data_IF_056257943074
#
_entry.id   IF_056257943074
#
_cell.length_a   1.000
_cell.length_b   1.000
_cell.length_c   1.000
_cell.angle_alpha   90.00
_cell.angle_beta   90.00
_cell.angle_gamma   90.00
#
_symmetry.space_group_name_H-M   'P 1'
#
loop_
_entity.id
_entity.type
_entity.pdbx_description
1 polymer ?
#
# COMPACT_ATOMS: atom_id res chain seq x y z
N UNK A 1 49.07 0.66 -48.15
CA UNK A 1 48.25 1.63 -48.84
C UNK A 1 46.63 1.20 -48.84
N UNK A 2 45.67 1.61 -48.25
CA UNK A 2 44.01 1.65 -48.80
C UNK A 2 43.80 2.73 -47.32
N UNK A 3 43.36 3.95 -47.93
CA UNK A 3 43.04 5.21 -47.51
C UNK A 3 41.89 5.56 -46.26
N UNK A 4 41.89 5.97 -45.04
CA UNK A 4 40.98 5.99 -44.48
C UNK A 4 40.15 7.44 -45.16
N UNK A 5 38.31 6.97 -44.99
CA UNK A 5 37.73 8.68 -45.21
C UNK A 5 37.74 9.32 -43.77
N UNK A 6 37.71 11.43 -44.11
CA UNK A 6 37.48 11.93 -43.28
C UNK A 6 36.33 11.74 -42.84
N UNK A 7 36.22 12.51 -41.38
CA UNK A 7 34.92 12.76 -40.87
C UNK A 7 34.60 14.48 -41.15
N UNK A 8 32.87 14.43 -41.57
CA UNK A 8 32.54 15.56 -41.93
C UNK A 8 32.38 16.40 -40.74
N UNK A 9 32.50 17.37 -40.01
CA UNK A 9 31.53 18.21 -38.94
C UNK A 9 30.55 18.94 -39.58
N UNK A 10 29.22 18.39 -38.99
CA UNK A 10 27.80 18.82 -39.00
C UNK A 10 27.52 20.15 -38.12
N UNK A 11 27.24 21.22 -38.41
CA UNK A 11 26.91 21.88 -37.17
C UNK A 11 25.65 22.03 -36.21
N UNK A 12 25.65 21.79 -35.60
CA UNK A 12 24.18 21.88 -34.79
C UNK A 12 23.63 22.89 -34.69
N UNK A 13 22.25 23.16 -35.11
CA UNK A 13 21.27 24.27 -34.85
C UNK A 13 20.96 24.46 -33.48
N UNK A 14 21.02 25.24 -32.56
CA UNK A 14 20.08 25.49 -31.43
C UNK A 14 18.85 25.99 -31.49
N UNK A 15 17.92 25.08 -31.23
CA UNK A 15 16.44 25.77 -31.34
C UNK A 15 16.22 26.75 -30.23
N UNK A 16 16.36 27.99 -30.25
CA UNK A 16 15.66 28.53 -28.68
C UNK A 16 14.24 28.84 -29.20
N UNK A 17 13.91 27.98 -27.88
CA UNK A 17 11.80 28.14 -28.02
C UNK A 17 11.97 29.16 -26.74
N UNK A 18 11.29 30.07 -28.03
CA UNK A 18 10.65 31.96 -26.74
C UNK A 18 9.94 31.20 -25.87
N UNK A 19 10.14 32.07 -24.98
CA UNK A 19 9.26 32.42 -23.93
C UNK A 19 8.15 33.51 -24.18
N UNK A 20 7.08 32.99 -24.54
CA UNK A 20 6.08 33.98 -23.77
C UNK A 20 5.26 34.38 -22.71
N UNK A 21 4.85 35.81 -22.34
CA UNK A 21 4.69 36.22 -21.31
C UNK A 21 2.85 35.66 -21.24
N UNK A 22 2.33 34.92 -20.47
CA UNK A 22 1.14 34.72 -20.40
C UNK A 22 0.48 35.92 -19.52
N UNK A 23 -0.51 36.68 -20.65
CA UNK A 23 -1.20 38.57 -20.13
C UNK A 23 -2.81 37.38 -19.58
N UNK A 24 -2.67 37.92 -18.12
CA UNK A 24 -3.56 38.00 -17.59
C UNK A 24 -4.94 38.44 -17.64
N UNK A 25 -5.44 37.26 -17.53
CA UNK A 25 -7.28 37.64 -18.32
C UNK A 25 -7.67 37.80 -16.80
N UNK A 26 -8.43 38.94 -16.20
CA UNK A 26 -9.13 39.10 -15.49
C UNK A 26 -10.92 39.11 -16.05
N UNK A 27 -11.16 37.75 -15.73
CA UNK A 27 -12.82 38.12 -15.73
C UNK A 27 -13.21 38.43 -14.37
N UNK A 28 -13.66 39.73 -14.33
CA UNK A 28 -15.11 39.94 -13.57
C UNK A 28 -15.97 39.52 -13.35
N UNK A 29 -16.33 38.49 -12.54
CA UNK A 29 -17.22 37.88 -11.66
C UNK A 29 -18.42 38.98 -10.96
N UNK A 30 -19.57 39.47 -11.43
CA UNK A 30 -20.48 40.58 -10.89
C UNK A 30 -20.91 39.50 -9.85
N UNK A 31 -21.25 39.91 -8.84
CA UNK A 31 -21.79 38.98 -8.01
C UNK A 31 -22.85 40.69 -7.63
N UNK A 32 -24.15 40.32 -7.52
CA UNK A 32 -25.32 41.02 -7.15
C UNK A 32 -25.40 40.82 -5.82
N UNK A 33 -25.58 41.59 -5.01
CA UNK A 33 -26.22 41.33 -3.49
C UNK A 33 -27.41 40.80 -3.37
N UNK A 34 -27.37 39.83 -2.93
CA UNK A 34 -29.13 38.81 -2.70
C UNK A 34 -29.40 39.68 -1.38
N UNK A 35 -30.75 39.99 -1.16
CA UNK A 35 -31.67 40.53 -0.26
C UNK A 35 -31.81 39.14 1.41
N UNK A 36 -31.93 40.23 2.44
CA UNK A 36 -31.63 38.79 3.19
C UNK A 36 -33.37 38.47 3.54
N UNK A 37 -33.51 37.06 3.30
CA UNK A 37 -34.75 36.30 3.27
C UNK A 37 -34.41 34.71 3.67
N UNK A 38 -35.23 34.40 5.35
CA UNK A 38 -35.33 33.81 5.38
C UNK A 38 -34.70 32.05 5.04
N UNK A 39 -33.46 31.85 5.71
CA UNK A 39 -32.55 30.74 5.64
C UNK A 39 -33.07 29.63 6.55
N UNK A 40 -33.39 28.28 6.65
CA UNK A 40 -33.65 27.11 7.61
C UNK A 40 -32.41 26.91 8.52
N UNK A 41 -32.37 27.43 9.77
CA UNK A 41 -31.71 26.81 11.42
C UNK A 41 -30.76 25.66 10.67
N UNK A 42 -29.72 25.31 10.29
CA UNK A 42 -28.49 24.07 10.25
C UNK A 42 -28.01 24.22 11.62
N UNK A 43 -28.56 23.52 12.42
CA UNK A 43 -27.46 23.66 13.87
C UNK A 43 -26.18 22.77 13.49
N UNK A 44 -25.54 24.01 13.29
CA UNK A 44 -23.80 23.52 13.73
C UNK A 44 -23.55 23.02 14.71
N UNK A 45 -23.68 21.30 14.32
CA UNK A 45 -23.30 20.62 15.37
C UNK A 45 -21.20 20.47 15.19
N UNK A 46 -21.23 21.35 16.22
CA UNK A 46 -19.33 21.18 16.15
C UNK A 46 -19.34 19.97 16.40
N UNK A 47 -18.60 19.15 15.77
CA UNK A 47 -17.92 18.04 16.10
C UNK A 47 -16.55 18.00 17.01
N UNK A 48 -16.74 17.95 18.31
CA UNK A 48 -15.94 18.69 19.09
C UNK A 48 -15.41 16.69 19.06
N UNK A 49 -14.22 16.58 18.41
CA UNK A 49 -13.64 15.78 18.00
C UNK A 49 -12.58 15.48 20.04
N UNK A 50 -13.49 14.69 20.91
CA UNK A 50 -12.45 14.64 22.11
C UNK A 50 -10.70 14.05 21.73
N UNK A 51 -10.33 15.20 22.17
CA UNK A 51 -8.78 15.22 22.15
C UNK A 51 -8.57 13.79 23.51
N UNK A 52 -7.82 12.95 22.57
CA UNK A 52 -7.50 11.62 23.56
C UNK A 52 -6.59 12.02 24.73
N UNK A 53 -7.72 12.45 25.66
CA UNK A 53 -6.96 12.35 27.03
C UNK A 53 -7.32 11.71 28.38
N UNK A 54 -7.39 10.05 28.26
CA UNK A 54 -7.65 9.01 28.88
C UNK A 54 -7.02 7.58 29.12
N UNK A 55 -6.04 7.58 28.36
CA UNK A 55 -5.70 6.86 28.82
C UNK A 55 -4.54 6.29 29.81
N UNK A 56 -5.08 6.88 31.28
CA UNK A 56 -4.58 6.89 32.30
C UNK A 56 -4.23 5.24 32.95
N UNK A 57 -3.79 4.81 32.47
CA UNK A 57 -3.32 3.14 32.78
C UNK A 57 -1.89 3.60 33.53
N UNK A 58 -0.78 3.51 34.45
CA UNK A 58 0.11 4.10 35.17
C UNK A 58 1.14 4.00 33.68
N UNK A 59 1.31 5.17 33.56
CA UNK A 59 2.42 5.91 32.65
C UNK A 59 4.05 5.91 33.50
N UNK A 60 4.70 4.50 33.20
CA UNK A 60 6.07 4.28 33.04
C UNK A 60 6.35 5.94 32.35
N UNK A 61 7.31 6.21 32.98
CA UNK A 61 8.14 7.94 32.67
C UNK A 61 8.80 7.39 31.74
N UNK A 62 8.15 7.91 30.32
CA UNK A 62 8.95 7.98 28.75
C UNK A 62 10.20 8.08 29.44
N UNK A 63 11.34 7.28 28.98
CA UNK A 63 12.60 8.14 28.25
C UNK A 63 12.61 9.20 27.08
N UNK A 64 12.99 10.30 27.77
CA UNK A 64 12.76 11.49 26.70
C UNK A 64 14.06 11.29 25.91
N UNK A 65 14.15 11.55 24.88
CA UNK A 65 15.45 11.78 24.06
C UNK A 65 16.02 13.21 24.57
N UNK A 66 17.26 13.27 24.36
CA UNK A 66 17.87 15.18 24.68
C UNK A 66 16.74 15.91 23.51
N UNK A 67 16.63 17.36 24.72
CA UNK A 67 16.01 18.06 23.79
C UNK A 67 17.21 18.98 23.94
N UNK A 68 17.56 19.30 22.48
CA UNK A 68 18.70 20.47 21.87
C UNK A 68 18.34 21.45 21.34
N UNK A 69 19.34 22.23 20.86
CA UNK A 69 19.33 23.35 19.94
C UNK A 69 18.95 23.21 18.75
N UNK A 70 18.17 23.82 17.77
CA UNK A 70 17.87 24.01 16.79
C UNK A 70 19.30 23.61 15.80
N UNK A 71 20.50 23.88 16.16
CA UNK A 71 21.66 23.65 15.54
C UNK A 71 22.12 22.27 15.81
N UNK A 72 22.31 21.71 16.91
CA UNK A 72 21.98 20.14 17.28
C UNK A 72 21.57 19.65 16.59
N UNK A 73 20.08 19.76 16.69
CA UNK A 73 19.30 18.62 16.01
C UNK A 73 19.39 18.50 14.70
N UNK A 74 19.63 20.26 13.70
CA UNK A 74 19.68 19.88 12.15
C UNK A 74 21.61 19.06 12.02
N UNK A 75 22.14 19.26 12.68
CA UNK A 75 23.40 18.43 13.00
C UNK A 75 23.16 16.77 13.09
N UNK A 76 22.80 16.24 13.85
CA UNK A 76 21.79 14.97 13.93
C UNK A 76 21.29 14.96 13.15
N UNK A 77 19.68 15.08 12.60
CA UNK A 77 19.36 15.52 11.29
C UNK A 77 20.29 15.14 10.24
N UNK A 78 21.10 15.64 9.42
CA UNK A 78 22.16 15.39 8.50
C UNK A 78 22.58 14.14 8.89
N UNK A 79 23.30 13.74 9.75
CA UNK A 79 23.80 12.26 10.46
C UNK A 79 22.47 11.04 9.77
N UNK A 80 21.83 11.51 10.10
CA UNK A 80 20.28 10.51 9.72
C UNK A 80 20.36 10.45 7.97
N UNK A 81 20.40 11.16 7.58
CA UNK A 81 20.27 11.75 6.31
C UNK A 81 21.13 10.86 5.32
N UNK A 82 22.50 10.72 6.01
CA UNK A 82 23.39 10.11 5.21
C UNK A 82 23.30 8.78 4.95
N UNK A 83 22.29 7.96 6.04
CA UNK A 83 22.02 6.66 6.76
C UNK A 83 20.50 6.56 5.54
N UNK A 84 19.86 7.48 5.53
CA UNK A 84 18.72 7.46 4.71
C UNK A 84 19.61 7.29 3.24
N UNK A 85 20.03 8.03 2.75
CA UNK A 85 20.38 8.18 1.17
C UNK A 85 20.76 6.80 1.30
N UNK A 86 21.87 5.97 1.89
CA UNK A 86 22.62 4.58 1.64
C UNK A 86 21.32 3.75 1.94
N UNK A 87 20.28 4.08 2.37
CA UNK A 87 19.22 3.02 2.36
C UNK A 87 18.44 3.14 0.96
N UNK A 88 18.18 4.27 0.59
CA UNK A 88 17.52 4.58 -1.02
C UNK A 88 18.18 3.34 -1.87
N UNK A 89 19.71 3.64 -1.80
CA UNK A 89 20.54 3.32 -2.80
C UNK A 89 20.68 1.66 -3.15
N UNK A 90 20.13 1.10 -1.29
CA UNK A 90 20.71 -0.18 -1.09
C UNK A 90 19.06 -0.94 -2.05
N UNK A 91 17.92 0.33 -1.66
CA UNK A 91 16.30 -0.65 -2.06
C UNK A 91 16.72 -0.38 -3.87
N UNK A 92 17.45 1.16 -4.49
CA UNK A 92 17.52 0.88 -5.95
C UNK A 92 18.18 -0.20 -6.24
N UNK A 93 18.94 -0.79 -5.53
CA UNK A 93 20.23 -2.14 -5.84
C UNK A 93 19.32 -3.46 -5.93
N UNK A 94 18.71 -3.91 -4.78
CA UNK A 94 17.88 -4.60 -4.62
C UNK A 94 16.62 -4.50 -6.16
N UNK A 95 16.53 -3.24 -6.43
CA UNK A 95 15.27 -3.49 -7.66
C UNK A 95 15.74 -3.17 -8.64
N UNK A 96 16.89 -3.50 -9.05
CA UNK A 96 17.45 -3.86 -9.74
C UNK A 96 18.03 -5.35 -10.19
N UNK A 97 18.00 -5.69 -8.95
CA UNK A 97 18.74 -7.62 -8.93
C UNK A 97 17.30 -8.44 -9.23
N UNK A 98 15.85 -7.63 -8.75
CA UNK A 98 14.52 -8.41 -9.12
C UNK A 98 14.52 -8.05 -10.77
N UNK A 99 14.92 -6.77 -11.25
CA UNK A 99 14.66 -6.66 -12.32
C UNK A 99 15.58 -8.19 -13.20
N UNK A 100 16.63 -8.90 -12.51
CA UNK A 100 17.30 -9.63 -13.23
C UNK A 100 16.93 -11.34 -13.26
N UNK A 101 15.88 -11.07 -12.28
CA UNK A 101 15.62 -12.47 -11.74
C UNK A 101 14.87 -13.03 -12.75
N UNK A 102 15.70 -14.42 -12.91
CA UNK A 102 14.77 -15.39 -14.39
C UNK A 102 13.00 -15.22 -14.21
N UNK A 103 12.49 -15.25 -14.91
CA UNK A 103 11.05 -15.37 -15.24
C UNK A 103 10.30 -17.10 -15.31
N UNK A 104 9.41 -17.00 -14.78
CA UNK A 104 8.85 -18.60 -14.37
C UNK A 104 7.87 -18.77 -15.21
N UNK A 105 7.87 -19.61 -15.99
CA UNK A 105 6.44 -19.48 -16.98
C UNK A 105 5.56 -19.98 -16.58
N UNK A 106 4.17 -19.47 -16.92
CA UNK A 106 2.77 -19.84 -16.75
C UNK A 106 2.32 -20.57 -17.51
N UNK A 107 2.33 -22.05 -17.47
CA UNK A 107 1.33 -22.77 -19.05
C UNK A 107 0.55 -23.21 -18.48
N UNK A 108 -0.19 -23.01 -17.44
CA UNK A 108 -1.70 -23.21 -17.07
C UNK A 108 -2.59 -22.69 -17.11
N UNK A 109 -3.80 -22.59 -17.87
CA UNK A 109 -4.86 -21.99 -17.76
C UNK A 109 -5.32 -21.27 -16.63
N UNK A 110 -5.48 -20.16 -16.31
CA UNK A 110 -6.24 -19.86 -15.07
C UNK A 110 -7.01 -19.26 -15.16
N UNK A 111 -8.25 -19.40 -14.44
CA UNK A 111 -10.08 -18.49 -14.40
C UNK A 111 -10.31 -17.89 -13.32
N UNK A 112 -10.68 -17.23 -13.63
CA UNK A 112 -11.53 -15.88 -12.73
C UNK A 112 -12.62 -15.72 -13.10
N UNK A 113 -13.71 -15.44 -11.50
CA UNK A 113 -15.08 -14.85 -12.04
C UNK A 113 -15.01 -13.48 -11.88
N UNK A 114 -14.94 -12.12 -12.64
CA UNK A 114 -15.27 -11.04 -12.52
C UNK A 114 -16.32 -10.90 -12.57
N UNK A 115 -16.42 -9.07 -12.59
CA UNK A 115 -18.15 -8.47 -11.85
C UNK A 115 -18.49 -9.00 -13.43
N UNK A 116 -18.55 -8.85 -14.56
CA UNK A 116 -19.14 -8.99 -15.80
C UNK A 116 -19.08 -10.37 -16.36
N UNK A 117 -18.71 -11.37 -15.37
CA UNK A 117 -18.37 -12.55 -16.18
C UNK A 117 -16.92 -13.67 -16.19
N UNK A 118 -16.77 -14.80 -16.61
CA UNK A 118 -15.44 -15.60 -16.44
C UNK A 118 -14.42 -14.30 -17.50
N UNK A 119 -13.32 -14.67 -17.02
CA UNK A 119 -11.82 -14.02 -17.25
C UNK A 119 -10.37 -14.73 -16.93
N UNK A 120 -9.88 -15.19 -17.82
CA UNK A 120 -8.36 -15.45 -18.21
C UNK A 120 -7.54 -14.54 -17.11
N UNK A 121 -6.40 -15.46 -16.66
CA UNK A 121 -5.15 -14.77 -16.65
C UNK A 121 -5.00 -13.50 -17.23
N UNK A 122 -4.87 -13.81 -18.59
CA UNK A 122 -4.26 -12.71 -19.70
C UNK A 122 -5.27 -11.84 -19.78
N UNK A 123 -6.65 -11.93 -19.87
CA UNK A 123 -7.49 -10.74 -19.35
C UNK A 123 -7.69 -9.93 -18.00
N UNK A 124 -6.70 -10.60 -16.74
CA UNK A 124 -6.39 -9.77 -15.87
C UNK A 124 -5.30 -8.30 -16.14
N UNK A 125 -4.73 -8.54 -17.47
CA UNK A 125 -3.56 -7.82 -17.81
C UNK A 125 -4.37 -6.76 -18.47
N UNK A 126 -6.00 -6.27 -18.23
CA UNK A 126 -6.60 -5.17 -19.27
C UNK A 126 -6.11 -4.95 -20.69
N UNK A 127 -4.60 -5.56 -21.45
CA UNK A 127 -4.39 -5.08 -22.19
C UNK A 127 -3.07 -4.46 -22.40
N UNK A 128 -2.53 -4.15 -20.83
CA UNK A 128 -0.92 -3.62 -20.08
C UNK A 128 -0.21 -4.89 -20.30
N UNK A 129 1.03 -5.07 -20.49
CA UNK A 129 2.13 -5.24 -20.37
C UNK A 129 2.34 -6.72 -18.78
N UNK A 130 2.36 -5.39 -17.86
CA UNK A 130 2.54 -6.00 -16.58
C UNK A 130 1.48 -5.94 -15.27
N UNK A 131 1.34 -6.95 -15.14
CA UNK A 131 0.62 -7.04 -13.91
C UNK A 131 0.82 -7.47 -12.25
N UNK A 132 0.25 -7.12 -11.20
CA UNK A 132 0.35 -7.39 -10.34
C UNK A 132 -1.31 -8.03 -9.60
N UNK A 133 -1.08 -9.40 -9.22
CA UNK A 133 -2.06 -9.36 -8.51
C UNK A 133 -1.70 -10.06 -6.77
N UNK A 134 -2.72 -8.90 -6.42
CA UNK A 134 -2.73 -9.57 -4.80
C UNK A 134 -4.04 -10.27 -4.13
N UNK A 135 -3.37 -11.32 -3.53
CA UNK A 135 -4.11 -12.31 -3.40
C UNK A 135 -4.73 -11.76 -1.64
N UNK A 136 -6.01 -11.90 -1.68
CA UNK A 136 -6.40 -10.93 -0.42
C UNK A 136 -7.34 -12.11 0.14
N UNK A 137 -7.04 -12.49 1.70
CA UNK A 137 -7.75 -13.65 2.48
C UNK A 137 -9.30 -13.22 2.94
N UNK A 138 -10.10 -13.08 1.59
CA UNK A 138 -11.07 -12.75 2.02
C UNK A 138 -11.88 -13.63 1.57
N UNK A 139 -12.29 -15.07 2.30
CA UNK A 139 -13.54 -16.17 1.90
C UNK A 139 -13.85 -17.07 2.84
N UNK A 140 -14.83 -18.25 2.96
CA UNK A 140 -15.33 -18.61 3.50
C UNK A 140 -14.72 -19.39 4.62
N UNK A 141 -14.83 -19.12 5.81
CA UNK A 141 -14.33 -19.89 6.91
C UNK A 141 -13.05 -19.06 7.90
N UNK A 142 -12.50 -17.90 6.94
CA UNK A 142 -11.96 -16.94 7.65
C UNK A 142 -12.90 -16.10 8.65
N UNK A 143 -12.30 -15.91 9.88
CA UNK A 143 -13.25 -15.46 11.01
C UNK A 143 -14.13 -13.62 10.39
N UNK A 144 -15.25 -14.10 10.92
CA UNK A 144 -16.04 -12.65 10.66
C UNK A 144 -16.43 -12.64 8.93
N UNK A 145 -15.85 -13.58 7.89
CA UNK A 145 -16.72 -13.78 6.83
C UNK A 145 -17.99 -13.86 7.17
N UNK A 146 -18.92 -13.54 5.65
CA UNK A 146 -18.78 -12.26 4.82
C UNK A 146 -18.56 -10.69 5.23
N UNK A 147 -19.03 -10.69 6.46
CA UNK A 147 -19.33 -9.11 6.85
C UNK A 147 -17.57 -8.23 6.95
N UNK A 148 -16.79 -9.31 7.61
CA UNK A 148 -15.15 -9.44 7.52
C UNK A 148 -14.39 -10.22 7.43
N UNK A 149 -13.34 -9.79 7.40
CA UNK A 149 -12.08 -11.01 6.74
C UNK A 149 -11.09 -10.29 7.22
N UNK A 150 -9.77 -10.70 6.75
CA UNK A 150 -8.22 -10.36 7.07
C UNK A 150 -8.18 -8.82 7.11
N UNK A 151 -7.88 -8.30 8.30
CA UNK A 151 -7.45 -7.17 8.66
C UNK A 151 -6.47 -6.41 7.99
N UNK A 152 -5.48 -7.31 8.22
CA UNK A 152 -4.22 -6.77 7.24
C UNK A 152 -4.35 -6.83 5.67
N UNK A 153 -5.40 -7.63 5.02
CA UNK A 153 -5.41 -7.33 3.61
C UNK A 153 -6.65 -5.87 3.32
N UNK A 154 -7.44 -5.80 4.71
CA UNK A 154 -8.54 -4.44 4.90
C UNK A 154 -7.35 -3.37 4.87
N UNK A 155 -6.90 -3.61 5.70
CA UNK A 155 -5.96 -2.23 5.19
C UNK A 155 -5.03 -1.87 4.55
N UNK A 156 -4.18 -2.99 3.92
CA UNK A 156 -3.89 -2.89 2.49
C UNK A 156 -5.04 -2.23 1.15
N UNK A 157 -5.91 -2.55 1.56
CA UNK A 157 -7.42 -1.98 0.55
C UNK A 157 -7.38 -0.63 0.57
N UNK A 158 -7.82 -0.31 1.83
CA UNK A 158 -7.90 1.46 2.29
C UNK A 158 -6.38 2.33 1.68
N UNK A 159 -5.34 1.65 1.71
CA UNK A 159 -4.01 2.32 1.25
C UNK A 159 -3.85 2.24 -0.38
N UNK A 160 -4.85 1.74 -1.47
CA UNK A 160 -3.99 1.50 -2.63
C UNK A 160 -5.10 3.03 -3.26
N UNK A 161 -4.22 3.35 -3.64
CA UNK A 161 -4.12 5.08 -4.67
C UNK A 161 -4.74 4.48 -5.60
N UNK A 162 -4.77 6.11 -6.14
CA UNK A 162 -5.20 5.75 -7.77
C UNK A 162 -4.59 5.24 -8.89
N UNK A 163 -4.94 4.01 -9.53
CA UNK A 163 -4.20 3.02 -10.19
C UNK A 163 -3.99 3.91 -11.35
N UNK A 164 -4.35 5.10 -11.92
CA UNK A 164 -3.59 5.67 -13.39
C UNK A 164 -2.06 6.02 -13.24
N UNK A 165 -1.51 6.32 -12.03
CA UNK A 165 0.15 5.97 -11.74
C UNK A 165 0.22 4.78 -12.60
N UNK A 166 0.24 3.33 -11.89
CA UNK A 166 0.74 2.56 -12.38
C UNK A 166 0.31 1.89 -13.67
N UNK A 167 -1.24 2.06 -13.74
CA UNK A 167 -1.34 2.00 -15.72
C UNK A 167 -0.49 2.89 -16.60
N UNK A 168 -0.77 4.29 -16.09
CA UNK A 168 0.89 5.07 -17.16
C UNK A 168 2.27 4.14 -17.41
N UNK A 169 1.96 3.19 -16.55
CA UNK A 169 3.67 2.25 -16.44
C UNK A 169 3.32 1.10 -16.95
N UNK A 170 2.14 1.02 -17.62
CA UNK A 170 1.76 -0.29 -18.78
C UNK A 170 1.90 -1.43 -17.10
N UNK A 171 1.42 -1.19 -16.24
CA UNK A 171 0.80 -1.98 -14.76
C UNK A 171 -0.49 -2.11 -14.77
N UNK A 172 -0.93 -3.03 -14.80
CA UNK A 172 -2.50 -3.36 -13.71
C UNK A 172 -1.89 -4.00 -12.80
N UNK A 173 -2.87 -3.41 -11.50
CA UNK A 173 -3.15 -3.99 -10.21
C UNK A 173 -4.71 -4.39 -10.22
N UNK A 174 -4.36 -5.98 -9.49
CA UNK A 174 -5.54 -6.03 -9.35
C UNK A 174 -5.86 -6.81 -8.05
N UNK A 175 -7.05 -7.45 -7.31
CA UNK A 175 -6.94 -8.18 -6.14
C UNK A 175 -7.68 -9.47 -6.88
N UNK A 176 -7.18 -10.54 -6.22
CA UNK A 176 -7.75 -11.79 -5.70
C UNK A 176 -7.97 -12.40 -4.84
N UNK A 177 -9.21 -13.11 -4.72
CA UNK A 177 -9.90 -13.94 -3.23
C UNK A 177 -10.32 -15.06 -3.67
N UNK A 178 -11.00 -15.92 -2.68
CA UNK A 178 -12.28 -16.74 -3.07
C UNK A 178 -13.29 -16.42 -2.55
N UNK A 179 -13.58 -15.42 -2.26
CA UNK A 179 -14.65 -14.31 -2.35
C UNK A 179 -15.30 -14.50 -3.40
N UNK A 180 -17.09 -14.91 -3.23
CA UNK A 180 -17.82 -14.80 -4.24
C UNK A 180 -18.22 -13.16 -4.73
N UNK A 181 -18.09 -12.57 -6.81
CA UNK A 181 -18.35 -11.70 -6.44
C UNK A 181 -19.60 -10.67 -5.61
N UNK A 182 -20.38 -11.51 -5.46
CA UNK A 182 -21.57 -10.27 -4.43
C UNK A 182 -21.28 -9.95 -3.37
N UNK A 183 -20.40 -10.47 -2.58
CA UNK A 183 -20.01 -10.01 -1.67
C UNK A 183 -18.50 -9.37 -2.01
N UNK A 184 -17.67 -9.50 -2.64
CA UNK A 184 -16.94 -8.52 -2.87
C UNK A 184 -17.62 -7.41 -3.06
N UNK A 185 -18.88 -7.22 -4.24
CA UNK A 185 -19.17 -5.85 -4.75
C UNK A 185 -20.14 -5.21 -3.27
N UNK A 186 -20.28 -6.18 -2.04
CA UNK A 186 -20.92 -5.45 -1.24
C UNK A 186 -19.67 -4.64 -0.41
N UNK A 187 -18.88 -5.18 0.10
CA UNK A 187 -17.55 -5.25 0.83
C UNK A 187 -17.04 -3.80 0.21
N UNK A 188 -16.85 -3.66 -1.14
CA UNK A 188 -16.18 -2.69 -2.12
C UNK A 188 -17.33 -1.63 -1.72
N UNK A 189 -18.37 -1.52 -1.66
CA UNK A 189 -19.47 -0.95 -1.54
C UNK A 189 -19.51 0.23 -0.50
N UNK A 190 -19.23 -0.67 0.79
CA UNK A 190 -19.14 -0.56 2.41
C UNK A 190 -17.96 0.14 2.30
N UNK A 191 -16.92 -0.11 2.07
CA UNK A 191 -15.29 0.10 2.65
C UNK A 191 -14.65 1.51 1.34
N UNK A 192 -15.46 1.83 0.44
CA UNK A 192 -15.17 2.73 -0.60
C UNK A 192 -13.78 2.31 -1.31
N UNK A 193 -13.94 0.94 -1.44
CA UNK A 193 -12.68 0.85 -2.48
C UNK A 193 -12.77 -0.01 -4.02
N UNK A 194 -14.22 0.75 -4.66
CA UNK A 194 -14.79 0.79 -5.53
C UNK A 194 -13.68 1.00 -7.10
N UNK A 195 -12.60 1.61 -6.61
CA UNK A 195 -11.31 1.98 -7.54
C UNK A 195 -10.71 0.38 -7.98
N UNK A 196 -10.80 -0.59 -6.98
CA UNK A 196 -9.98 -1.97 -7.03
C UNK A 196 -10.43 -3.09 -7.91
N UNK A 197 -10.09 -3.23 -9.01
CA UNK A 197 -10.37 -4.39 -9.71
C UNK A 197 -10.23 -5.37 -8.63
N UNK A 198 -11.18 -6.81 -8.72
CA UNK A 198 -10.97 -7.78 -7.89
C UNK A 198 -11.95 -8.58 -8.29
N UNK A 199 -11.15 -10.10 -8.55
CA UNK A 199 -11.81 -11.56 -9.34
C UNK A 199 -11.96 -12.09 -8.42
N UNK A 200 -12.74 -13.58 -8.35
CA UNK A 200 -12.99 -14.70 -7.50
C UNK A 200 -11.79 -15.55 -8.28
N UNK A 201 -11.17 -15.88 -7.74
CA UNK A 201 -10.48 -17.50 -7.97
C UNK A 201 -11.07 -18.40 -7.57
N UNK A 202 -10.93 -19.38 -8.76
CA UNK A 202 -12.21 -20.49 -9.28
C UNK A 202 -11.58 -21.69 -9.11
N UNK A 203 -10.22 -21.65 -9.39
CA UNK A 203 -9.52 -23.07 -9.59
C UNK A 203 -8.14 -22.51 -8.23
N UNK A 204 -6.59 -23.40 -8.92
CA UNK A 204 -5.49 -23.54 -7.47
C UNK A 204 -4.76 -22.17 -7.95
N UNK A 205 -4.69 -21.31 -8.68
CA UNK A 205 -4.01 -20.10 -8.69
C UNK A 205 -3.01 -19.52 -7.73
N UNK A 206 -3.91 -19.62 -6.61
CA UNK A 206 -3.30 -19.39 -5.16
C UNK A 206 -2.15 -20.08 -4.65
N UNK A 207 -3.03 -21.33 -4.39
CA UNK A 207 -1.82 -21.71 -4.17
C UNK A 207 -0.64 -22.42 -4.96
N UNK A 208 -1.04 -22.37 -6.51
CA UNK A 208 0.32 -22.93 -7.67
C UNK A 208 1.12 -21.34 -7.38
N UNK A 209 0.85 -20.15 -6.94
CA UNK A 209 1.20 -19.45 -7.08
C UNK A 209 1.96 -18.86 -5.19
N UNK A 210 1.59 -19.82 -4.19
CA UNK A 210 2.37 -19.98 -3.05
C UNK A 210 1.54 -18.79 -2.19
N UNK A 211 0.70 -18.41 -2.18
CA UNK A 211 -0.03 -18.23 -1.25
C UNK A 211 -1.50 -18.22 -1.02
N UNK A 212 -1.84 -19.76 -1.26
CA UNK A 212 -3.68 -20.44 -1.17
C UNK A 212 -3.95 -20.29 0.24
N UNK A 213 -3.01 -20.52 1.49
CA UNK A 213 -3.76 -19.87 2.19
C UNK A 213 -3.54 -18.40 3.37
N UNK A 214 -2.73 -17.68 2.72
CA UNK A 214 -2.74 -16.35 3.03
C UNK A 214 -2.37 -15.05 2.35
N UNK A 215 -1.99 -14.25 2.35
CA UNK A 215 -2.20 -12.82 1.31
C UNK A 215 -0.60 -12.99 0.86
N UNK A 216 -0.51 -12.09 -0.51
CA UNK A 216 0.87 -11.79 -1.39
C UNK A 216 0.60 -10.69 -2.53
N UNK A 217 1.80 -10.41 -2.64
CA UNK A 217 1.86 -10.02 -4.14
C UNK A 217 2.41 -10.89 -5.26
N UNK A 218 2.14 -11.24 -6.06
CA UNK A 218 2.95 -12.12 -7.01
C UNK A 218 2.40 -10.72 -8.28
N UNK A 219 3.88 -10.68 -9.31
CA UNK A 219 3.80 -10.06 -10.15
C UNK A 219 4.22 -10.79 -11.28
N UNK A 220 3.41 -10.33 -12.51
CA UNK A 220 4.19 -11.33 -14.05
C UNK A 220 4.21 -9.88 -14.95
N UNK A 221 4.50 -10.56 -16.59
CA UNK A 221 5.18 -10.50 -17.22
C UNK A 221 4.11 -10.92 -18.44
N UNK A 222 3.92 -10.45 -19.52
CA UNK A 222 3.51 -10.95 -20.90
C UNK A 222 3.99 -10.34 -21.70
N UNK A 223 4.09 -11.52 -22.57
CA UNK A 223 4.81 -11.17 -23.98
C UNK A 223 3.58 -11.86 -25.19
N UNK A 224 3.52 -11.43 -25.74
CA UNK A 224 1.72 -11.55 -26.62
C UNK A 224 0.83 -12.44 -25.55
N UNK A 225 0.74 -13.48 -25.95
CA UNK A 225 -0.35 -14.60 -25.10
C UNK A 225 0.34 -15.08 -24.10
N UNK A 226 1.72 -15.36 -23.90
CA UNK A 226 2.60 -16.08 -22.92
C UNK A 226 2.75 -14.85 -22.02
N UNK A 227 2.20 -15.60 -20.49
CA UNK A 227 2.57 -14.60 -19.05
C UNK A 227 3.74 -15.62 -18.05
N UNK A 228 4.33 -15.10 -17.64
CA UNK A 228 5.78 -15.22 -16.83
C UNK A 228 5.32 -14.94 -15.46
N UNK A 229 5.73 -15.42 -14.55
CA UNK A 229 5.75 -14.81 -13.11
C UNK A 229 7.25 -14.39 -12.71
N UNK A 230 7.42 -13.06 -12.44
CA UNK A 230 8.18 -12.39 -12.19
C UNK A 230 8.96 -11.75 -10.84
N UNK A 231 8.16 -12.28 -9.83
CA UNK A 231 8.41 -11.57 -8.34
C UNK A 231 7.12 -12.27 -7.64
N UNK A 232 7.42 -12.67 -6.26
CA UNK A 232 6.06 -12.62 -5.28
C UNK A 232 6.89 -11.89 -4.36
N UNK A 233 5.98 -10.94 -3.30
CA UNK A 233 6.09 -10.61 -1.94
C UNK A 233 5.43 -10.76 -0.99
N UNK A 234 5.14 -11.28 0.25
CA UNK A 234 4.68 -11.84 1.07
C UNK A 234 4.88 -11.62 2.42
N UNK A 235 3.94 -11.85 3.41
CA UNK A 235 4.04 -12.00 4.79
C UNK A 235 4.85 -10.15 5.41
N UNK A 236 5.10 -10.08 6.27
CA UNK A 236 6.06 -8.76 6.37
C UNK A 236 6.90 -7.62 5.27
N UNK A 237 6.84 -8.29 4.02
CA UNK A 237 7.57 -8.16 3.04
C UNK A 237 6.31 -6.79 1.85
N UNK A 238 5.19 -7.26 2.94
CA UNK A 238 4.01 -6.69 1.63
C UNK A 238 3.70 -5.05 2.86
N UNK A 239 4.51 -4.77 4.11
CA UNK A 239 4.23 -3.43 4.62
C UNK A 239 4.77 -2.74 3.41
N UNK A 240 5.83 -3.17 2.82
CA UNK A 240 6.47 -1.87 1.76
C UNK A 240 5.41 -1.35 0.97
N UNK A 241 4.25 -1.92 0.24
CA UNK A 241 3.29 -1.71 -0.57
C UNK A 241 2.17 -0.78 0.53
N UNK A 242 2.30 -0.36 1.48
CA UNK A 242 1.40 0.46 2.62
C UNK A 242 1.66 1.85 3.05
N UNK A 243 1.79 2.85 3.05
CA UNK A 243 1.76 4.41 3.62
C UNK A 243 1.58 4.37 5.03
N UNK A 244 1.16 3.73 5.28
CA UNK A 244 0.43 3.84 7.23
C UNK A 244 2.06 3.38 7.63
N UNK A 245 2.53 2.14 7.35
CA UNK A 245 4.23 1.84 8.13
C UNK A 245 5.05 2.89 7.86
N UNK A 246 4.71 3.41 6.51
CA UNK A 246 6.20 4.13 6.30
C UNK A 246 5.83 5.90 7.49
N UNK A 247 4.63 5.96 7.23
CA UNK A 247 4.28 7.18 8.32
C UNK A 247 4.26 7.14 9.59
N UNK A 248 3.69 5.70 10.30
CA UNK A 248 4.33 5.98 11.72
C UNK A 248 5.89 5.61 12.02
N UNK A 249 6.35 4.75 10.82
CA UNK A 249 8.07 4.70 11.27
C UNK A 249 8.74 6.53 11.02
N UNK A 250 8.15 7.03 11.32
CA UNK A 250 8.41 8.53 11.14
C UNK A 250 8.08 9.58 12.37
N UNK A 251 7.35 8.77 12.66
CA UNK A 251 7.26 9.48 14.17
C UNK A 251 8.09 9.28 15.43
N UNK A 252 7.72 9.91 16.03
CA UNK A 252 9.05 9.62 17.53
C UNK A 252 8.22 8.50 18.76
N UNK A 253 7.13 7.86 18.64
CA UNK A 253 6.87 6.53 19.10
C UNK A 253 6.63 5.60 18.16
N UNK A 254 6.79 5.26 16.63
CA UNK A 254 6.98 4.56 15.75
C UNK A 254 5.83 3.76 15.38
N UNK A 255 5.31 2.57 15.25
CA UNK A 255 4.63 1.40 15.03
C UNK A 255 3.98 1.34 16.50
N UNK A 256 4.52 1.39 17.29
CA UNK A 256 4.33 0.91 19.10
C UNK A 256 4.20 -0.81 19.11
N UNK A 257 5.02 -1.26 18.19
CA UNK A 257 5.46 -2.85 18.68
C UNK A 257 6.47 -3.43 19.04
N UNK A 258 6.37 -4.21 19.74
CA UNK A 258 7.42 -5.02 20.66
C UNK A 258 8.68 -5.08 20.27
N UNK A 259 8.64 -4.85 19.00
CA UNK A 259 9.92 -5.83 17.68
C UNK A 259 10.79 -4.63 17.54
N UNK A 260 10.37 -3.36 17.82
CA UNK A 260 10.77 -2.47 17.83
C UNK A 260 11.64 -2.04 18.83
N UNK A 261 13.20 -1.19 18.68
CA UNK A 261 14.17 -1.08 19.59
C UNK A 261 13.42 0.68 19.69
N UNK A 262 12.79 0.74 20.73
CA UNK A 262 12.49 1.84 21.08
C UNK A 262 13.42 1.96 22.99
N UNK A 263 12.91 3.25 23.04
CA UNK A 263 13.53 3.94 24.28
C UNK A 263 12.87 3.38 25.33
N UNK A 264 13.32 3.42 26.93
CA UNK A 264 12.93 2.54 28.20
C UNK A 264 11.27 3.75 28.33
N UNK A 265 10.16 2.94 28.22
CA UNK A 265 8.87 3.44 28.74
C UNK A 265 8.27 4.32 27.64
N UNK A 266 8.72 3.57 26.21
CA UNK A 266 7.73 4.03 25.03
C UNK A 266 6.49 3.05 24.66
N UNK A 267 5.43 3.22 24.56
CA UNK A 267 4.82 2.43 24.33
C UNK A 267 4.94 1.35 23.04
N UNK A 268 4.76 0.50 23.76
CA UNK A 268 4.53 -1.02 22.83
C UNK A 268 3.89 -2.10 23.13
N UNK A 269 3.25 -2.33 22.21
CA UNK A 269 2.09 -3.66 22.42
C UNK A 269 2.40 -5.08 20.72
N UNK A 270 1.76 -5.93 21.19
CA UNK A 270 1.99 -6.54 20.20
C UNK A 270 1.78 -6.51 18.67
N UNK A 271 2.69 -7.03 17.83
CA UNK A 271 2.71 -6.60 16.33
C UNK A 271 1.17 -6.60 16.19
N UNK A 272 0.98 -5.79 14.87
CA UNK A 272 -0.70 -5.65 14.63
C UNK A 272 -2.27 -6.01 15.07
N UNK A 273 -1.65 -5.54 16.62
CA UNK A 273 -2.59 -5.75 17.40
C UNK A 273 -3.76 -4.26 17.06
N UNK A 274 -3.13 -3.46 16.85
CA UNK A 274 -3.50 -2.09 16.35
C UNK A 274 -4.31 -2.02 15.41
N UNK A 275 -4.27 -2.99 14.59
CA UNK A 275 -4.95 -3.33 13.44
C UNK A 275 -6.18 -3.11 13.29
N UNK A 276 -7.41 -2.39 12.63
CA UNK A 276 -8.70 -2.44 12.26
C UNK A 276 -9.56 -2.26 11.10
N UNK A 277 -10.59 -2.70 11.19
CA UNK A 277 -11.15 -2.31 10.17
C UNK A 277 -11.32 -0.57 10.23
N UNK A 278 -11.51 0.10 9.10
CA UNK A 278 -10.67 1.27 8.90
C UNK A 278 -12.58 2.12 9.93
N UNK A 279 -13.70 1.27 9.77
CA UNK A 279 -14.98 1.40 10.24
C UNK A 279 -14.72 1.26 11.62
N UNK A 280 -14.01 0.65 12.05
CA UNK A 280 -14.09 0.05 13.78
C UNK A 280 -13.30 0.87 14.42
N UNK A 281 -11.98 1.89 13.67
CA UNK A 281 -11.64 2.65 14.66
C UNK A 281 -12.88 3.95 15.58
N UNK A 282 -13.28 3.33 16.74
CA UNK A 282 -13.99 3.91 17.63
C UNK A 282 -12.90 4.43 18.15
N UNK A 283 -13.17 6.17 19.03
CA UNK A 283 -12.72 6.48 19.76
C UNK A 283 -12.60 5.81 21.12
N UNK A 284 -11.57 5.35 21.69
CA UNK A 284 -11.55 4.64 23.19
C UNK A 284 -12.30 3.63 23.44
N UNK A 285 -12.44 2.59 22.51
CA UNK A 285 -12.68 1.12 22.34
C UNK A 285 -11.59 0.91 22.10
N UNK A 286 -11.03 -0.12 23.14
CA UNK A 286 -9.66 -1.25 22.41
C UNK A 286 -10.69 -1.96 21.55
N UNK A 287 -9.40 -2.33 20.75
CA UNK A 287 -10.36 -3.24 19.11
C UNK A 287 -10.49 -4.45 19.89
N UNK A 288 -12.03 -5.45 19.23
CA UNK A 288 -11.95 -6.36 19.71
C UNK A 288 -10.92 -7.80 19.72
N UNK A 289 -10.39 -8.16 20.55
CA UNK A 289 -9.37 -8.96 20.31
C UNK A 289 -9.78 -10.16 19.30
N UNK A 290 -11.24 -10.02 18.90
CA UNK A 290 -11.78 -11.21 18.12
C UNK A 290 -11.24 -11.42 16.66
N UNK A 291 -10.94 -9.42 16.60
CA UNK A 291 -10.37 -9.28 15.23
C UNK A 291 -8.93 -9.24 14.86
N UNK A 292 -8.05 -9.44 16.04
CA UNK A 292 -6.79 -9.84 15.90
C UNK A 292 -6.22 -11.39 15.80
N UNK A 293 -7.24 -12.01 16.13
CA UNK A 293 -6.55 -13.29 15.64
C UNK A 293 -6.40 -13.86 14.32
N UNK A 294 -4.92 -13.52 14.17
CA UNK A 294 -4.25 -14.79 13.12
C UNK A 294 -4.80 -16.33 13.70
N UNK A 295 -5.71 -16.98 12.87
CA UNK A 295 -5.65 -18.02 13.52
C UNK A 295 -4.59 -18.88 14.32
N UNK A 296 -4.80 -19.66 14.85
CA UNK A 296 -3.98 -20.62 16.32
C UNK A 296 -2.05 -20.87 14.70
N UNK A 297 -2.96 -21.61 13.85
CA UNK A 297 -2.00 -21.83 12.64
C UNK A 297 -1.32 -20.22 12.37
N UNK A 298 -1.60 -19.42 12.42
CA UNK A 298 -0.67 -18.28 12.01
C UNK A 298 0.34 -18.13 13.00
N UNK A 299 -0.39 -17.72 14.41
CA UNK A 299 0.59 -17.59 15.30
C UNK A 299 1.41 -18.76 15.57
N UNK A 300 1.00 -20.06 15.33
CA UNK A 300 2.64 -20.88 15.64
C UNK A 300 3.44 -20.80 14.32
N UNK A 301 2.78 -20.09 12.88
CA UNK A 301 3.87 -20.08 12.03
C UNK A 301 4.42 -18.81 12.12
N UNK A 302 4.15 -17.79 12.93
CA UNK A 302 4.63 -16.66 13.21
C UNK A 302 6.27 -17.14 14.51
N UNK A 303 5.56 -18.22 15.13
CA UNK A 303 6.84 -18.09 16.41
C UNK A 303 7.90 -19.04 15.73
N UNK A 304 7.20 -19.83 14.99
CA UNK A 304 8.27 -20.84 14.27
C UNK A 304 9.26 -20.03 13.28
N UNK A 305 9.13 -18.92 12.63
CA UNK A 305 9.94 -17.81 11.57
C UNK A 305 10.46 -17.42 13.36
N UNK A 306 10.53 -16.70 13.85
CA UNK A 306 11.48 -15.92 15.05
C UNK A 306 11.92 -16.99 15.41
N UNK A 307 11.52 -18.12 15.92
CA UNK A 307 12.87 -18.77 16.74
C UNK A 307 13.51 -19.09 15.40
N UNK A 308 13.92 -19.15 14.24
CA UNK A 308 14.68 -19.70 13.49
C UNK A 308 15.34 -18.66 13.05
N UNK A 309 15.01 -16.91 13.41
CA UNK A 309 16.32 -15.64 13.03
C UNK A 309 16.78 -15.47 14.14
N UNK A 310 17.06 -15.90 15.39
CA UNK A 310 17.64 -16.02 16.39
C UNK A 310 18.80 -17.28 16.52
N UNK A 311 18.74 -18.14 15.61
CA UNK A 311 19.63 -19.34 15.10
C UNK A 311 20.64 -18.67 14.16
#
# INVERSE_FOLDING_TARGET
MRETPSVGKAGGDFFRLGLTPFRHLKRLCCIRPLEPGCGPQTSKQEVNMPTSSNQRGATLAMSTPPIVSAQEWEAAREQLLVKEKALIRARDAMAAERRRMPWMAVEKAYEFDGPTGRVSLLDLFEGRRQLIVYRAFFEPGVHGWPEHACIGCSLGADQVSNLVHLNARDTTLVYASRARQADIARLKGRMGWGKIPWYTITDSFDADFGVGEWHGHNAFIRDGDRVFRTYLINSRGDEAMGTVWSYLDMTALGRQEIWEDSPEGYPQERPYKWWNWNESYVPNTAPDPKWVQVSDAGEAAFRKRDAGAKA
#
